data_IF_356172034825
#
_entry.id   IF_356172034825
#
_cell.length_a   1.000
_cell.length_b   1.000
_cell.length_c   1.000
_cell.angle_alpha   90.00
_cell.angle_beta   90.00
_cell.angle_gamma   90.00
#
_symmetry.space_group_name_H-M   'P 1'
#
loop_
_entity.id
_entity.type
_entity.pdbx_description
1 polymer ?
#
# COMPACT_ATOMS: atom_id res chain seq x y z
N UNK A 1 -26.19 12.22 30.56
CA UNK A 1 -25.87 13.11 29.51
C UNK A 1 -24.24 12.66 29.02
N UNK A 2 -24.06 12.09 28.07
CA UNK A 2 -22.90 11.95 27.32
C UNK A 2 -21.98 13.42 27.12
N UNK A 3 -21.02 13.11 28.61
CA UNK A 3 -19.86 14.53 28.95
C UNK A 3 -19.21 15.01 27.41
N UNK A 4 -18.84 13.91 26.79
CA UNK A 4 -17.95 14.18 25.28
C UNK A 4 -19.00 14.62 24.72
N UNK A 5 -20.07 14.29 24.25
CA UNK A 5 -21.04 15.16 23.01
C UNK A 5 -20.83 16.76 23.63
N UNK A 6 -20.85 17.12 25.09
CA UNK A 6 -21.31 18.74 25.68
C UNK A 6 -20.06 19.31 25.09
N UNK A 7 -18.90 18.66 25.70
CA UNK A 7 -17.56 19.27 25.41
C UNK A 7 -17.38 19.39 23.70
N UNK A 8 -17.84 18.53 23.03
CA UNK A 8 -17.35 18.88 21.68
C UNK A 8 -18.45 20.07 20.95
N UNK A 9 -19.41 19.83 21.57
CA UNK A 9 -20.65 20.83 21.13
C UNK A 9 -20.29 22.69 21.36
N UNK A 10 -19.26 22.58 22.48
CA UNK A 10 -18.89 24.07 22.88
C UNK A 10 -17.90 24.45 21.63
N UNK A 11 -16.93 23.33 21.58
CA UNK A 11 -15.89 24.19 20.42
C UNK A 11 -16.56 24.12 19.38
N UNK A 12 -17.31 23.45 18.80
CA UNK A 12 -17.90 23.46 17.39
C UNK A 12 -19.06 25.13 17.24
N UNK A 13 -19.36 25.24 18.13
CA UNK A 13 -20.30 26.60 18.52
C UNK A 13 -19.00 27.71 17.75
N UNK A 14 -18.00 27.73 17.66
CA UNK A 14 -17.28 28.56 17.24
C UNK A 14 -16.22 27.76 15.74
N UNK A 15 -16.03 26.61 15.97
CA UNK A 15 -15.32 25.91 14.49
C UNK A 15 -15.74 24.71 14.15
N UNK A 16 -17.15 25.47 13.42
CA UNK A 16 -17.67 25.07 12.65
C UNK A 16 -17.35 25.54 11.22
N UNK A 17 -16.19 25.68 10.66
CA UNK A 17 -15.21 25.80 8.94
C UNK A 17 -16.08 24.73 8.42
N UNK A 18 -15.55 24.79 7.22
CA UNK A 18 -15.34 23.55 6.34
C UNK A 18 -14.72 22.19 6.75
N UNK A 19 -13.66 22.80 6.66
CA UNK A 19 -12.70 21.52 7.46
C UNK A 19 -13.22 20.46 8.84
N UNK A 20 -14.55 21.15 9.60
CA UNK A 20 -15.43 20.25 10.57
C UNK A 20 -17.09 20.11 10.42
N UNK A 21 -16.94 20.06 9.13
CA UNK A 21 -18.65 19.97 8.36
C UNK A 21 -18.62 18.00 9.11
N UNK A 22 -17.90 17.91 9.09
CA UNK A 22 -17.77 15.60 8.94
C UNK A 22 -17.08 15.60 10.27
N UNK A 23 -16.54 16.23 10.97
CA UNK A 23 -16.22 15.86 12.17
C UNK A 23 -17.49 14.38 13.43
N UNK A 24 -18.37 14.94 13.30
CA UNK A 24 -19.45 14.76 13.75
C UNK A 24 -20.10 13.10 13.21
N UNK A 25 -19.34 12.71 12.21
CA UNK A 25 -19.40 11.62 11.11
C UNK A 25 -18.09 10.62 11.69
N UNK A 26 -16.84 11.12 11.62
CA UNK A 26 -15.36 10.81 11.92
C UNK A 26 -15.74 9.91 13.01
N UNK A 27 -14.69 8.45 12.61
CA UNK A 27 -14.48 7.84 13.87
C UNK A 27 -13.76 8.28 15.37
N UNK A 28 -12.84 9.33 14.80
CA UNK A 28 -12.97 10.37 16.11
C UNK A 28 -13.58 10.96 16.88
N UNK A 29 -14.63 11.40 16.68
CA UNK A 29 -15.65 12.05 16.82
C UNK A 29 -16.51 11.00 18.19
N UNK A 30 -16.46 9.57 17.49
CA UNK A 30 -17.17 8.35 18.46
C UNK A 30 -16.20 8.10 19.35
N UNK A 31 -15.18 7.71 19.32
CA UNK A 31 -14.07 7.14 19.91
C UNK A 31 -13.03 8.27 20.78
N UNK A 32 -13.06 9.21 20.65
CA UNK A 32 -12.58 10.31 21.48
C UNK A 32 -13.41 11.05 22.23
N UNK A 33 -12.49 11.14 23.17
CA UNK A 33 -13.51 12.33 24.53
C UNK A 33 -14.09 13.44 24.09
N UNK A 34 -13.30 14.00 23.05
CA UNK A 34 -13.87 15.31 22.79
C UNK A 34 -12.42 15.85 21.94
N UNK A 35 -12.83 17.05 21.15
CA UNK A 35 -11.81 17.73 20.36
C UNK A 35 -9.95 18.14 21.34
N UNK A 36 -10.58 17.74 23.02
CA UNK A 36 -9.79 18.43 24.03
C UNK A 36 -8.46 16.81 23.69
N UNK A 37 -8.43 15.88 23.41
CA UNK A 37 -7.70 14.72 23.30
C UNK A 37 -6.90 15.11 22.60
N UNK A 38 -6.82 15.47 21.75
CA UNK A 38 -5.85 16.05 20.07
C UNK A 38 -5.41 17.38 20.50
N UNK A 39 -6.41 18.50 20.89
CA UNK A 39 -5.96 19.60 21.29
C UNK A 39 -6.04 20.21 22.23
N UNK A 40 -4.66 21.36 22.79
CA UNK A 40 -4.82 22.29 24.24
C UNK A 40 -4.48 23.48 23.69
N UNK A 41 -5.84 23.94 24.49
CA UNK A 41 -6.36 25.41 24.25
C UNK A 41 -4.60 26.59 24.65
N UNK A 42 -3.91 25.88 25.69
CA UNK A 42 -2.58 26.81 26.11
C UNK A 42 -1.43 26.03 26.06
N UNK A 43 -1.81 26.05 24.47
CA UNK A 43 0.17 25.90 23.31
C UNK A 43 0.48 26.17 23.01
N UNK A 44 2.10 26.48 22.76
CA UNK A 44 2.71 27.21 21.60
C UNK A 44 2.83 26.64 20.29
N UNK A 45 2.41 25.67 20.01
CA UNK A 45 2.72 25.13 18.93
C UNK A 45 1.60 25.30 17.64
N UNK A 46 2.16 24.65 16.29
CA UNK A 46 1.04 24.82 15.54
C UNK A 46 -0.20 23.74 15.91
N UNK A 47 -1.28 24.79 15.48
CA UNK A 47 -2.89 23.77 15.50
C UNK A 47 -2.83 23.62 17.02
N UNK A 48 -2.39 23.79 18.08
CA UNK A 48 -2.63 24.00 19.09
C UNK A 48 -2.66 22.18 20.36
N UNK A 49 -1.62 21.47 19.34
CA UNK A 49 -1.75 20.07 19.52
C UNK A 49 -1.06 19.58 20.88
N UNK A 50 -1.46 18.27 21.33
CA UNK A 50 -1.06 17.82 22.90
C UNK A 50 0.61 17.65 22.83
N UNK A 51 0.78 16.74 21.47
CA UNK A 51 1.74 16.45 20.64
C UNK A 51 2.38 16.88 19.49
N UNK A 52 3.37 16.77 18.98
CA UNK A 52 3.55 17.34 17.73
C UNK A 52 4.26 16.31 16.55
N UNK A 53 3.63 16.20 15.63
CA UNK A 53 3.88 15.37 14.33
C UNK A 53 3.54 13.69 14.36
N UNK A 54 3.95 12.51 14.30
CA UNK A 54 3.03 11.46 14.06
C UNK A 54 3.16 10.86 15.84
N UNK A 55 3.81 11.47 16.55
CA UNK A 55 3.56 10.59 18.52
C UNK A 55 2.13 11.27 18.78
N UNK A 56 1.41 12.09 18.25
CA UNK A 56 0.10 12.56 18.65
C UNK A 56 -0.69 11.12 18.56
N UNK A 57 -1.03 10.70 16.90
CA UNK A 57 -1.66 9.94 16.56
C UNK A 57 -0.90 8.29 17.19
N UNK A 58 -0.18 7.97 16.95
CA UNK A 58 0.86 6.48 17.26
C UNK A 58 0.65 6.70 19.14
N UNK A 59 0.14 7.54 19.53
CA UNK A 59 -0.20 6.89 21.57
C UNK A 59 -1.35 5.93 21.03
N UNK A 60 -2.21 6.21 20.25
CA UNK A 60 -3.39 5.26 20.61
C UNK A 60 -3.53 4.39 19.02
N UNK A 61 -2.78 5.16 17.74
CA UNK A 61 -2.55 3.88 17.27
C UNK A 61 -1.34 3.03 16.94
N UNK A 62 -1.64 2.29 17.98
CA UNK A 62 0.10 1.79 18.13
C UNK A 62 0.27 0.38 17.43
N UNK A 63 -0.22 0.12 16.60
CA UNK A 63 -0.59 -1.14 15.24
C UNK A 63 0.19 -0.69 14.28
N UNK A 64 -0.21 0.33 14.28
CA UNK A 64 0.44 1.08 12.69
C UNK A 64 1.70 2.14 13.14
N UNK A 65 1.96 2.54 14.37
CA UNK A 65 3.22 2.97 14.97
C UNK A 65 4.42 1.32 15.26
N UNK A 66 4.03 0.01 14.83
CA UNK A 66 4.74 -1.21 14.49
C UNK A 66 4.92 -0.92 13.44
N UNK A 67 4.25 -0.95 12.33
CA UNK A 67 4.05 -1.40 10.84
C UNK A 67 5.31 -0.17 10.30
N UNK A 68 5.17 1.36 10.68
CA UNK A 68 6.08 2.30 10.54
C UNK A 68 7.77 1.86 11.23
N UNK A 69 7.92 0.61 12.25
CA UNK A 69 8.99 0.28 12.24
C UNK A 69 9.65 -0.40 11.56
N UNK A 70 8.31 -1.28 10.73
CA UNK A 70 8.97 -2.34 9.45
C UNK A 70 10.50 -1.90 8.92
N UNK A 71 10.94 -2.80 7.97
CA UNK A 71 12.10 -2.76 7.29
C UNK A 71 11.79 -1.78 6.09
N UNK A 72 10.21 -1.68 5.45
CA UNK A 72 9.83 -0.69 4.76
C UNK A 72 8.91 -0.27 5.13
N UNK A 73 9.09 1.05 5.15
CA UNK A 73 7.82 2.03 5.33
C UNK A 73 7.66 3.05 4.67
N UNK A 74 7.00 4.22 5.06
CA UNK A 74 6.75 5.67 4.56
C UNK A 74 7.96 6.36 5.85
N UNK A 75 7.90 7.49 5.12
CA UNK A 75 9.60 8.14 6.34
C UNK A 75 8.17 8.84 7.08
N UNK A 76 7.31 8.45 8.34
CA UNK A 76 6.56 9.74 9.12
C UNK A 76 7.02 8.95 10.49
N UNK A 77 8.37 8.02 10.89
CA UNK A 77 8.96 8.00 11.89
C UNK A 77 10.33 8.92 12.03
N UNK A 78 10.63 9.39 11.16
CA UNK A 78 12.14 10.25 10.05
C UNK A 78 11.34 11.75 10.05
N UNK A 79 9.99 11.90 10.08
CA UNK A 79 9.72 13.15 10.27
C UNK A 79 9.51 14.27 9.03
N UNK A 80 9.84 13.07 7.93
CA UNK A 80 9.59 13.70 6.57
C UNK A 80 8.15 13.41 6.05
N UNK A 81 7.48 13.20 6.53
CA UNK A 81 6.02 13.34 6.48
C UNK A 81 5.23 13.03 7.94
N UNK A 82 4.03 12.66 7.86
CA UNK A 82 2.97 13.14 8.76
C UNK A 82 1.73 12.42 8.74
N UNK A 83 1.00 11.62 9.30
CA UNK A 83 -0.07 10.90 9.27
C UNK A 83 -1.04 11.45 8.65
N UNK A 84 -1.03 13.35 8.52
CA UNK A 84 -2.24 14.36 7.59
C UNK A 84 -2.00 14.42 6.38
N UNK A 85 -0.50 13.88 5.89
CA UNK A 85 -0.17 13.74 4.81
C UNK A 85 -1.25 12.97 3.95
N UNK A 86 -2.02 12.28 4.73
CA UNK A 86 -2.87 11.30 3.84
C UNK A 86 -4.15 11.09 4.63
N UNK A 87 -4.02 11.23 5.54
CA UNK A 87 -5.28 10.86 6.53
C UNK A 87 -5.95 12.38 7.21
N UNK A 88 -6.94 12.51 6.78
CA UNK A 88 -8.06 13.82 8.09
C UNK A 88 -8.42 13.25 8.99
N UNK A 89 -7.82 13.78 10.19
CA UNK A 89 -8.89 13.17 11.30
C UNK A 89 -9.54 14.22 11.98
N UNK A 90 -10.23 14.68 11.38
CA UNK A 90 -11.76 15.78 11.78
C UNK A 90 -12.85 14.59 10.52
N UNK A 91 -12.40 13.76 9.66
CA UNK A 91 -13.28 13.17 8.93
C UNK A 91 -13.43 14.14 7.39
N UNK A 92 -13.69 12.80 6.57
CA UNK A 92 -14.13 13.89 5.26
C UNK A 92 -15.26 13.24 4.93
N UNK A 93 -16.09 13.42 3.76
CA UNK A 93 -16.77 12.97 2.78
C UNK A 93 -16.22 12.21 1.99
N UNK A 94 -14.98 12.02 1.76
CA UNK A 94 -13.95 11.38 0.44
C UNK A 94 -12.43 11.41 0.78
N UNK A 95 -12.31 11.63 2.27
CA UNK A 95 -10.81 10.55 2.47
C UNK A 95 -10.73 9.99 3.39
N UNK A 96 -10.33 8.61 3.26
CA UNK A 96 -9.83 7.46 4.27
C UNK A 96 -10.35 7.21 5.53
N UNK A 97 -11.62 7.04 5.64
CA UNK A 97 -12.27 6.63 6.77
C UNK A 97 -12.32 5.14 6.14
N UNK A 98 -11.35 4.19 6.56
CA UNK A 98 -11.26 2.95 6.87
C UNK A 98 -11.44 1.56 5.41
N UNK A 99 -11.61 1.71 4.39
CA UNK A 99 -11.30 1.12 3.26
C UNK A 99 -10.75 1.28 1.62
N UNK A 100 -10.86 2.80 1.33
CA UNK A 100 -10.85 3.45 -0.34
C UNK A 100 -9.08 3.67 -0.04
N UNK A 101 -7.95 2.81 -0.55
CA UNK A 101 -6.88 3.49 -0.32
C UNK A 101 -6.96 4.16 -1.93
N UNK A 102 -7.27 5.35 -2.11
CA UNK A 102 -7.75 6.01 -3.07
C UNK A 102 -6.58 6.14 -4.16
N UNK A 103 -6.61 5.70 -5.04
CA UNK A 103 -5.18 5.52 -6.08
C UNK A 103 -4.94 7.34 -6.58
N UNK A 104 -5.64 8.18 -6.18
CA UNK A 104 -5.06 9.25 -6.69
C UNK A 104 -4.77 10.55 -5.39
N UNK A 105 -4.67 9.71 -3.81
CA UNK A 105 -4.17 10.42 -3.21
C UNK A 105 -2.43 9.80 -3.47
N UNK A 106 -2.71 8.49 -3.70
CA UNK A 106 -0.92 8.28 -3.86
C UNK A 106 -0.90 8.04 -5.31
N UNK A 107 -1.37 9.11 -6.39
CA UNK A 107 -0.98 9.67 -7.43
C UNK A 107 -0.72 11.08 -7.14
N UNK A 108 -1.15 11.62 -6.24
CA UNK A 108 -0.67 12.90 -5.64
C UNK A 108 1.12 13.25 -5.06
N UNK A 109 1.43 11.86 -4.79
CA UNK A 109 3.04 12.14 -4.88
C UNK A 109 3.91 11.35 -5.67
N UNK A 110 2.81 10.06 -6.31
CA UNK A 110 3.90 9.09 -7.11
C UNK A 110 2.91 9.35 -8.48
N UNK A 111 2.61 10.48 -8.64
CA UNK A 111 2.86 10.65 -10.12
C UNK A 111 3.01 9.78 -11.49
N UNK A 112 4.78 9.21 -11.07
CA UNK A 112 4.61 8.52 -12.48
C UNK A 112 3.96 7.47 -12.39
N UNK A 113 3.28 7.12 -12.00
CA UNK A 113 2.22 5.62 -11.86
C UNK A 113 0.98 5.89 -12.48
N UNK A 114 0.70 7.14 -12.88
CA UNK A 114 -0.74 7.38 -13.10
C UNK A 114 -1.27 7.25 -14.48
N UNK A 115 -0.54 6.92 -15.36
CA UNK A 115 -0.91 6.29 -16.64
C UNK A 115 -1.32 7.61 -17.25
N UNK A 116 -2.69 7.37 -18.41
CA UNK A 116 -2.48 6.18 -19.26
C UNK A 116 -1.55 5.60 -19.67
N UNK A 117 -1.11 4.23 -19.53
CA UNK A 117 -0.07 3.67 -20.25
C UNK A 117 -0.44 3.11 -21.38
N UNK A 118 0.14 2.55 -22.72
CA UNK A 118 -0.85 2.02 -23.30
C UNK A 118 -0.71 0.50 -23.14
N UNK A 119 0.05 -0.10 -22.29
CA UNK A 119 0.46 -1.23 -21.63
C UNK A 119 0.25 -1.47 -20.26
N UNK A 120 -1.36 -1.53 -19.38
CA UNK A 120 -1.47 -0.97 -18.00
C UNK A 120 -1.45 -2.23 -16.72
N UNK A 121 -0.90 -2.71 -15.92
CA UNK A 121 -0.64 -3.62 -15.01
C UNK A 121 -1.91 -3.28 -14.28
N UNK A 122 -3.34 -4.41 -14.84
CA UNK A 122 -5.00 -3.65 -14.27
C UNK A 122 -4.92 -3.24 -12.75
N UNK A 123 -4.54 -4.05 -11.66
CA UNK A 123 -4.51 -3.50 -10.21
C UNK A 123 -4.13 -2.53 -9.78
N UNK A 124 -2.98 -2.03 -10.72
CA UNK A 124 -2.48 -0.26 -9.91
C UNK A 124 -3.50 0.49 -10.34
N UNK A 125 -4.32 -0.13 -11.73
CA UNK A 125 -5.45 1.21 -11.84
C UNK A 125 -6.29 1.24 -11.12
N UNK A 126 -7.05 -0.27 -10.39
CA UNK A 126 -7.94 -0.25 -9.76
C UNK A 126 -7.40 0.36 -7.92
N UNK A 127 -6.64 -0.28 -7.44
CA UNK A 127 -5.98 0.22 -5.79
C UNK A 127 -4.67 -0.33 -5.56
N UNK A 128 -3.68 0.49 -5.25
CA UNK A 128 -2.44 0.72 -5.24
C UNK A 128 -2.39 -0.81 -3.89
N UNK A 129 -3.38 -0.52 -2.65
CA UNK A 129 -3.44 -1.41 -1.96
C UNK A 129 -3.13 -3.11 -1.74
N UNK A 130 -4.11 -3.03 -3.11
CA UNK A 130 -3.48 -4.72 -3.65
C UNK A 130 -2.50 -5.89 -3.12
N UNK A 131 -1.29 -4.70 -3.04
CA UNK A 131 0.02 -5.15 -3.60
C UNK A 131 0.88 -4.09 -2.54
N UNK A 132 0.31 -3.14 -2.11
CA UNK A 132 1.26 -2.47 -0.53
C UNK A 132 0.14 -2.06 0.53
N UNK A 133 1.75 -2.13 1.24
CA UNK A 133 0.93 -1.53 2.72
C UNK A 133 0.94 -0.23 3.12
N UNK A 134 0.41 0.85 3.14
CA UNK A 134 1.10 2.09 2.92
C UNK A 134 1.69 2.16 4.00
N UNK A 135 1.47 1.81 5.49
CA UNK A 135 2.23 2.32 6.50
C UNK A 135 3.89 1.57 6.38
N UNK A 136 3.71 0.35 6.52
CA UNK A 136 5.12 -0.33 6.95
C UNK A 136 4.47 -2.01 6.32
N UNK A 137 5.73 -2.84 5.47
CA UNK A 137 5.96 -4.31 5.03
C UNK A 137 7.45 -4.52 6.04
N UNK A 138 7.54 -5.74 5.87
CA UNK A 138 8.70 -6.67 6.11
C UNK A 138 9.52 -6.62 4.37
N UNK A 139 8.01 -6.36 3.56
CA UNK A 139 9.10 -6.95 2.02
C UNK A 139 9.43 -5.65 1.79
N UNK A 140 10.27 -5.49 0.85
CA UNK A 140 10.67 -4.49 0.15
C UNK A 140 9.62 -3.72 -0.66
N UNK A 141 10.17 -2.20 -0.74
CA UNK A 141 8.77 -1.76 -1.34
C UNK A 141 7.16 -1.77 -0.77
N UNK A 142 7.29 -1.72 0.47
CA UNK A 142 6.23 -1.87 1.03
C UNK A 142 5.08 -2.68 0.70
N UNK A 143 5.51 -3.88 0.02
CA UNK A 143 4.77 -5.14 -0.49
C UNK A 143 4.08 -5.70 0.40
N UNK A 144 2.60 -6.37 0.46
CA UNK A 144 2.32 -6.88 1.60
C UNK A 144 2.39 -8.16 1.03
N UNK A 145 3.05 -8.83 0.22
CA UNK A 145 3.33 -10.49 0.39
C UNK A 145 5.38 -9.93 -0.36
N UNK A 146 6.15 -11.24 -0.19
CA UNK A 146 7.58 -11.07 -1.63
C UNK A 146 7.40 -11.75 -2.50
N UNK A 147 8.00 -11.77 -3.23
CA UNK A 147 8.31 -12.66 -4.53
C UNK A 147 8.40 -13.44 -4.34
N UNK A 148 8.25 -14.47 -5.07
CA UNK A 148 7.20 -14.51 -6.55
C UNK A 148 5.54 -14.74 -5.43
N UNK A 149 5.45 -14.72 -4.26
CA UNK A 149 4.17 -15.49 -3.68
C UNK A 149 2.82 -13.96 -4.36
N UNK A 150 3.33 -12.74 -4.27
CA UNK A 150 2.59 -11.63 -4.61
C UNK A 150 2.09 -11.63 -6.17
N UNK A 151 3.03 -12.24 -7.01
CA UNK A 151 2.39 -12.55 -8.20
C UNK A 151 1.97 -13.62 -8.25
N UNK A 152 1.93 -14.62 -7.69
CA UNK A 152 1.30 -16.03 -8.00
C UNK A 152 -0.14 -15.77 -7.15
N UNK A 153 -0.61 -15.14 -6.60
CA UNK A 153 -2.32 -14.85 -6.05
C UNK A 153 -3.15 -14.26 -7.53
N UNK A 154 -2.08 -13.72 -8.42
CA UNK A 154 -3.73 -13.55 -9.95
C UNK A 154 -2.47 -14.34 -11.07
N UNK A 155 -1.46 -14.82 -11.05
CA UNK A 155 -0.47 -15.26 -12.49
C UNK A 155 0.11 -16.59 -12.04
N UNK A 156 -1.02 -17.58 -12.21
CA UNK A 156 -0.83 -18.84 -12.39
C UNK A 156 0.49 -19.40 -13.03
N UNK A 157 1.89 -19.47 -12.43
CA UNK A 157 3.55 -20.04 -12.61
C UNK A 157 2.92 -21.03 -14.03
N UNK A 158 3.53 -21.13 -14.58
CA UNK A 158 3.35 -22.48 -15.85
C UNK A 158 5.08 -22.25 -16.40
N UNK A 159 5.66 -21.20 -16.51
CA UNK A 159 6.73 -20.78 -17.52
C UNK A 159 8.68 -21.40 -16.93
N UNK A 160 8.32 -21.19 -15.95
CA UNK A 160 9.94 -21.14 -15.34
C UNK A 160 10.44 -22.69 -14.58
N UNK A 161 9.12 -23.15 -14.61
CA UNK A 161 9.28 -24.54 -13.74
C UNK A 161 10.22 -25.42 -15.11
N UNK A 162 9.69 -25.41 -16.46
CA UNK A 162 10.60 -25.70 -17.85
C UNK A 162 12.05 -25.48 -18.24
N UNK A 163 12.32 -24.46 -17.40
CA UNK A 163 13.63 -24.13 -17.94
C UNK A 163 14.82 -24.93 -17.53
N UNK A 164 15.52 -25.81 -18.17
CA UNK A 164 16.07 -26.70 -17.98
C UNK A 164 17.45 -25.82 -17.12
N UNK A 165 17.72 -26.30 -15.72
CA UNK A 165 18.87 -25.84 -15.29
C UNK A 165 20.18 -25.56 -15.87
N UNK A 166 20.44 -24.59 -15.48
CA UNK A 166 21.88 -23.66 -16.04
C UNK A 166 23.07 -24.39 -15.77
N UNK A 167 23.24 -25.23 -15.09
CA UNK A 167 24.18 -26.17 -15.16
C UNK A 167 24.00 -27.53 -14.78
N UNK A 168 24.16 -28.86 -15.26
CA UNK A 168 24.15 -29.89 -14.61
C UNK A 168 23.70 -31.34 -15.80
N UNK A 169 24.29 -32.51 -15.26
CA UNK A 169 23.54 -33.77 -16.55
C UNK A 169 22.40 -33.64 -16.11
N UNK A 170 21.52 -34.18 -16.83
CA UNK A 170 19.95 -34.47 -16.84
C UNK A 170 19.06 -34.70 -15.82
N UNK A 171 18.91 -34.52 -14.81
CA UNK A 171 17.69 -35.00 -13.72
C UNK A 171 16.29 -35.74 -14.37
N UNK A 172 16.17 -36.48 -13.99
CA UNK A 172 14.77 -37.01 -14.01
C UNK A 172 13.56 -35.79 -13.95
N UNK A 173 12.97 -35.75 -14.69
CA UNK A 173 11.79 -34.57 -14.77
C UNK A 173 10.71 -35.18 -13.50
N UNK A 174 10.12 -34.00 -12.41
CA UNK A 174 9.63 -34.52 -11.57
C UNK A 174 8.13 -34.67 -11.73
N UNK A 175 7.86 -33.90 -12.86
CA UNK A 175 6.30 -34.51 -13.48
C UNK A 175 6.50 -34.89 -14.84
N UNK A 176 7.08 -35.70 -16.04
CA UNK A 176 6.92 -36.33 -16.84
C UNK A 176 5.97 -36.38 -18.00
N UNK A 177 4.31 -36.63 -17.65
CA UNK A 177 3.06 -36.52 -17.67
C UNK A 177 2.94 -34.92 -18.12
N UNK A 178 3.14 -34.20 -17.57
CA UNK A 178 2.69 -32.47 -17.69
C UNK A 178 3.00 -32.26 -19.25
N UNK A 179 3.77 -32.98 -20.44
CA UNK A 179 3.71 -32.82 -21.78
C UNK A 179 5.04 -32.15 -21.91
N UNK A 180 4.97 -30.86 -22.90
CA UNK A 180 6.73 -30.14 -23.55
C UNK A 180 6.49 -29.18 -21.96
N UNK A 181 6.43 -29.67 -21.21
CA UNK A 181 7.07 -29.06 -19.59
C UNK A 181 7.76 -29.46 -18.66
N UNK A 182 9.74 -30.30 -18.98
CA UNK A 182 10.07 -30.61 -17.94
C UNK A 182 10.65 -30.14 -16.87
N UNK A 183 10.03 -30.22 -16.06
CA UNK A 183 10.35 -29.47 -14.36
C UNK A 183 11.25 -30.65 -13.65
N UNK A 184 12.65 -29.97 -13.61
CA UNK A 184 13.79 -30.74 -12.59
C UNK A 184 13.54 -29.64 -11.41
N UNK A 185 14.30 -30.09 -10.15
CA UNK A 185 14.43 -29.61 -8.65
C UNK A 185 14.84 -28.16 -9.04
N UNK A 186 15.53 -28.56 -10.26
CA UNK A 186 16.62 -26.88 -10.47
C UNK A 186 15.56 -26.14 -10.78
N UNK A 187 14.69 -26.60 -11.84
CA UNK A 187 13.82 -25.50 -12.19
C UNK A 187 13.10 -24.97 -11.44
N UNK A 188 12.56 -25.72 -10.24
CA UNK A 188 11.86 -25.80 -9.64
C UNK A 188 12.00 -24.28 -8.61
N UNK A 189 13.96 -24.30 -7.93
CA UNK A 189 14.59 -23.34 -7.68
C UNK A 189 14.75 -21.87 -7.87
N UNK A 190 14.56 -22.12 -9.81
CA UNK A 190 14.92 -21.10 -10.47
C UNK A 190 13.63 -20.41 -10.22
N UNK A 191 12.46 -21.21 -10.81
CA UNK A 191 11.16 -20.56 -10.51
C UNK A 191 10.53 -20.12 -9.22
N UNK A 192 10.98 -20.52 -8.18
CA UNK A 192 10.86 -19.84 -6.83
C UNK A 192 11.83 -18.91 -6.11
N UNK A 193 12.98 -19.31 -6.56
CA UNK A 193 14.17 -17.87 -5.83
C UNK A 193 14.26 -16.83 -6.81
N UNK A 194 13.94 -17.16 -8.10
CA UNK A 194 13.79 -16.15 -8.97
C UNK A 194 13.01 -14.42 -9.18
N UNK A 195 13.05 -13.55 -8.18
CA UNK A 195 12.47 -12.10 -8.47
C UNK A 195 11.71 -12.04 -9.66
N UNK A 196 10.54 -12.18 -9.75
CA UNK A 196 9.72 -11.86 -11.22
C UNK A 196 10.17 -10.43 -11.56
N UNK A 197 10.41 -9.37 -10.57
CA UNK A 197 10.59 -8.07 -11.25
C UNK A 197 12.08 -7.90 -11.69
N UNK A 198 12.78 -8.66 -11.64
CA UNK A 198 14.33 -9.22 -12.32
C UNK A 198 14.48 -9.27 -14.25
N UNK A 199 12.90 -9.88 -14.27
CA UNK A 199 12.67 -10.01 -15.76
C UNK A 199 11.41 -8.79 -16.05
N UNK A 200 10.81 -8.92 -15.20
CA UNK A 200 9.35 -8.08 -15.61
C UNK A 200 8.97 -6.51 -14.77
N UNK A 201 10.34 -5.80 -15.32
CA UNK A 201 10.69 -4.91 -14.58
C UNK A 201 9.57 -3.68 -14.58
N UNK A 202 8.99 -3.76 -15.80
CA UNK A 202 7.37 -2.74 -15.30
C UNK A 202 6.26 -3.05 -14.87
N UNK A 203 6.42 -3.23 -13.88
CA UNK A 203 4.89 -4.04 -12.78
C UNK A 203 3.84 -3.00 -12.77
N UNK A 204 3.96 -1.27 -13.31
CA UNK A 204 3.23 -0.29 -12.98
C UNK A 204 2.73 0.47 -13.95
N UNK A 205 2.96 -0.26 -15.46
CA UNK A 205 2.41 -0.04 -16.70
C UNK A 205 3.76 0.38 -17.65
N UNK A 206 3.31 0.08 -18.94
CA UNK A 206 4.39 0.74 -19.57
C UNK A 206 4.01 1.37 -21.42
N UNK A 207 4.48 2.22 -21.23
CA UNK A 207 4.26 2.88 -23.01
C UNK A 207 5.22 2.23 -24.07
N UNK A 208 6.13 1.44 -23.82
CA UNK A 208 7.34 0.89 -24.62
C UNK A 208 6.14 0.01 -25.49
N UNK A 209 6.04 -0.12 -26.61
CA UNK A 209 5.72 -1.36 -27.29
C UNK A 209 6.28 -2.58 -27.34
N UNK A 210 5.24 -3.42 -26.59
CA UNK A 210 6.27 -4.84 -25.84
C UNK A 210 6.48 -5.49 -27.18
N UNK A 211 7.51 -6.23 -27.47
CA UNK A 211 7.69 -7.30 -28.23
C UNK A 211 6.13 -8.73 -27.46
N UNK A 212 5.49 -8.06 -27.32
CA UNK A 212 4.28 -8.93 -27.13
C UNK A 212 4.37 -10.59 -28.10
N UNK A 213 5.12 -11.31 -27.67
CA UNK A 213 5.01 -12.86 -28.31
C UNK A 213 3.38 -13.13 -28.69
N UNK A 214 3.20 -12.91 -30.09
CA UNK A 214 1.90 -12.37 -30.36
C UNK A 214 0.80 -13.53 -30.22
N UNK A 215 0.20 -14.11 -29.44
CA UNK A 215 -0.65 -14.72 -29.07
C UNK A 215 -1.86 -14.47 -28.66
N UNK A 216 -1.52 -13.84 -27.16
CA UNK A 216 -2.68 -13.01 -26.55
C UNK A 216 -2.15 -12.10 -25.23
N UNK A 217 -3.11 -10.78 -25.53
CA UNK A 217 -2.94 -9.89 -24.84
C UNK A 217 -2.69 -9.53 -23.76
N UNK A 218 -1.66 -10.11 -23.11
CA UNK A 218 -1.26 -10.54 -21.44
C UNK A 218 0.08 -10.74 -21.34
N UNK A 219 1.42 -10.67 -22.01
CA UNK A 219 2.54 -10.44 -22.05
C UNK A 219 3.05 -9.48 -21.43
N UNK A 220 3.38 -9.81 -19.94
CA UNK A 220 4.38 -8.87 -19.17
C UNK A 220 5.31 -8.63 -19.87
N UNK A 221 5.68 -7.16 -20.14
CA UNK A 221 7.19 -6.59 -20.64
C UNK A 221 8.11 -7.32 -20.05
N UNK A 222 9.16 -7.44 -20.79
CA UNK A 222 10.62 -7.41 -20.27
C UNK A 222 11.32 -6.42 -20.21
#
# INVERSE_FOLDING_TARGET
TDYSSVTANNCLSCHNGVEFQSVTGSAHHEMAEGCSDCHTMHSNNQQLLKKQGSELCLDCHTSTGAEFRMASHHPVLEGLMDCQSCHNPHGDVNTFATTDESRELCLSCHAQHEGPFVYEHQPVNENCGICHSAHGAVANNLLVQNEPALCMDCHSMHFHTSITGFDGEFTEPLNPERGTFTSTLDAWKVSMLTKCTQCHTQVHGSDLPSQGVSSLGGSLTR
#
